data_IF_628231545573
#
_entry.id   IF_628231545573
#
_cell.length_a   1.000
_cell.length_b   1.000
_cell.length_c   1.000
_cell.angle_alpha   90.00
_cell.angle_beta   90.00
_cell.angle_gamma   90.00
#
_symmetry.space_group_name_H-M   'P 1'
#
loop_
_entity.id
_entity.type
_entity.pdbx_description
1 polymer ?
#
# COMPACT_ATOMS: atom_id res chain seq x y z
N UNK A 1 -0.28 13.79 22.80
CA UNK A 1 -0.72 13.50 21.51
C UNK A 1 -0.69 12.28 20.75
N UNK A 2 -1.62 11.63 19.87
CA UNK A 2 -1.41 10.11 19.57
C UNK A 2 -1.85 10.14 17.89
N UNK A 3 -1.11 9.77 17.20
CA UNK A 3 -1.60 9.98 15.84
C UNK A 3 -1.17 8.29 15.45
N UNK A 4 -2.57 7.60 14.58
CA UNK A 4 -2.62 6.26 13.85
C UNK A 4 -2.38 6.74 12.99
N UNK A 5 -1.18 5.72 12.68
CA UNK A 5 -0.65 5.87 10.92
C UNK A 5 -0.87 4.35 10.43
N UNK A 6 -1.47 4.57 8.96
CA UNK A 6 -2.03 3.44 8.35
C UNK A 6 -1.14 3.82 6.68
N UNK A 7 -0.82 2.32 6.39
CA UNK A 7 -0.14 2.81 4.88
C UNK A 7 -0.44 1.37 3.95
N UNK A 8 -0.25 1.58 2.60
CA UNK A 8 -0.16 -0.08 1.69
C UNK A 8 -1.86 -0.96 2.05
N UNK A 9 -3.46 -0.03 1.67
CA UNK A 9 -4.46 -0.41 2.24
C UNK A 9 -4.78 -1.31 1.07
N UNK A 10 -4.31 -0.67 -0.28
CA UNK A 10 -4.09 -1.53 -1.40
C UNK A 10 -5.92 -2.96 -1.51
N UNK A 11 -7.02 -1.86 -1.30
CA UNK A 11 -8.54 -2.07 -1.59
C UNK A 11 -8.71 -2.81 -0.53
N UNK A 12 -8.30 -3.15 0.60
CA UNK A 12 -8.61 -4.27 1.57
C UNK A 12 -9.67 -3.35 2.70
N UNK A 13 -10.93 -3.56 2.69
CA UNK A 13 -11.87 -2.48 3.50
C UNK A 13 -12.09 -3.37 4.66
N UNK A 14 -11.64 -4.70 4.53
CA UNK A 14 -12.30 -5.75 6.06
C UNK A 14 -10.77 -4.88 6.98
N UNK A 15 -9.44 -5.03 6.04
CA UNK A 15 -8.78 -5.16 7.33
C UNK A 15 -8.70 -3.78 7.49
N UNK A 16 -8.90 -2.94 7.25
CA UNK A 16 -9.25 -1.17 7.00
C UNK A 16 -9.85 -1.03 8.21
N UNK A 17 -11.60 -1.70 8.04
CA UNK A 17 -12.19 -1.63 9.31
C UNK A 17 -11.59 -2.60 10.47
N UNK A 18 -10.91 -3.36 10.20
CA UNK A 18 -10.18 -3.89 11.47
C UNK A 18 -9.36 -3.09 12.14
N UNK A 19 -8.36 -2.39 11.40
CA UNK A 19 -7.52 -1.13 12.45
C UNK A 19 -8.67 -0.07 13.02
N UNK A 20 -9.35 0.34 12.13
CA UNK A 20 -10.52 1.57 12.91
C UNK A 20 -11.49 0.88 14.11
N UNK A 21 -11.36 -0.42 14.35
CA UNK A 21 -11.92 -1.22 15.85
C UNK A 21 -10.97 -0.77 16.95
N UNK A 22 -9.32 -1.12 16.49
CA UNK A 22 -8.67 -0.47 17.59
C UNK A 22 -8.56 1.44 17.51
N UNK A 23 -8.58 1.52 16.54
CA UNK A 23 -8.52 3.24 16.34
C UNK A 23 -9.59 4.07 17.23
N UNK A 24 -10.59 3.40 17.06
CA UNK A 24 -11.74 4.59 17.63
C UNK A 24 -11.98 4.23 19.04
N UNK A 25 -11.04 2.92 19.85
CA UNK A 25 -10.98 3.07 21.08
C UNK A 25 -9.80 3.58 21.54
N UNK A 26 -8.94 4.01 20.99
CA UNK A 26 -7.48 3.96 21.78
C UNK A 26 -6.84 5.87 21.82
N UNK A 27 -8.03 6.71 21.84
CA UNK A 27 -7.85 7.63 21.77
C UNK A 27 -6.87 8.76 21.28
N UNK A 28 -6.89 8.56 19.89
CA UNK A 28 -6.49 8.71 18.92
C UNK A 28 -6.97 10.48 18.70
N UNK A 29 -5.95 11.22 18.06
CA UNK A 29 -5.91 13.18 17.77
C UNK A 29 -5.99 13.09 16.77
N UNK A 30 -5.52 12.06 15.98
CA UNK A 30 -5.68 12.25 14.27
C UNK A 30 -5.00 10.87 13.50
N UNK A 31 -5.39 11.28 12.28
CA UNK A 31 -4.78 10.25 11.45
C UNK A 31 -3.79 10.52 10.14
N UNK A 32 -3.15 9.74 10.49
CA UNK A 32 -2.08 9.75 8.79
C UNK A 32 -2.18 8.23 7.75
N UNK A 33 -2.21 9.02 7.15
CA UNK A 33 -2.59 7.91 5.56
C UNK A 33 -1.21 8.32 4.95
N UNK A 34 -0.26 7.00 4.32
CA UNK A 34 1.08 7.01 3.73
C UNK A 34 0.92 6.33 2.64
N UNK A 35 0.17 6.93 2.04
CA UNK A 35 -0.40 6.13 0.29
C UNK A 35 -1.12 4.82 -0.14
N UNK A 36 -1.25 4.17 -1.13
CA UNK A 36 -1.50 2.85 -1.93
C UNK A 36 -2.65 2.57 -1.44
N UNK A 37 -3.58 3.70 -1.30
CA UNK A 37 -5.30 3.25 -0.86
C UNK A 37 -6.08 1.99 -1.91
N UNK A 38 -5.65 1.90 -3.34
CA UNK A 38 -6.29 1.10 -4.18
C UNK A 38 -5.54 0.03 -4.94
N UNK A 39 -6.00 -0.37 -5.69
CA UNK A 39 -5.14 -1.68 -6.26
C UNK A 39 -5.61 -2.70 -5.39
N UNK A 40 -5.16 -4.07 -5.82
CA UNK A 40 -4.73 -5.75 -5.39
C UNK A 40 -6.13 -6.46 -4.84
N UNK A 41 -6.76 -5.63 -3.67
CA UNK A 41 -8.50 -6.12 -3.32
C UNK A 41 -9.49 -5.10 -3.72
N UNK A 42 -10.01 -6.09 -4.76
CA UNK A 42 -11.49 -4.65 -5.39
C UNK A 42 -12.31 -4.59 -4.98
N UNK A 43 -11.73 -3.20 -3.37
CA UNK A 43 -12.62 -2.75 -3.41
C UNK A 43 -12.07 -1.41 -2.94
N UNK A 44 -11.50 -1.25 -4.03
CA UNK A 44 -10.31 0.41 -3.97
C UNK A 44 -11.79 1.72 -3.75
N UNK A 45 -13.01 1.72 -4.59
CA UNK A 45 -13.59 2.98 -4.68
C UNK A 45 -14.29 2.82 -2.76
N UNK A 46 -14.52 2.08 -2.23
CA UNK A 46 -15.25 1.72 -1.04
C UNK A 46 -14.14 2.03 0.21
N UNK A 47 -13.32 1.46 -0.08
CA UNK A 47 -11.56 2.32 1.04
C UNK A 47 -11.59 3.75 0.57
N UNK A 48 -11.83 4.20 -0.18
CA UNK A 48 -11.43 5.77 -0.51
C UNK A 48 -12.84 6.11 0.13
N UNK A 49 -14.09 5.56 -0.14
CA UNK A 49 -15.31 6.79 0.58
C UNK A 49 -15.04 6.27 2.23
N UNK A 50 -14.80 5.13 2.65
CA UNK A 50 -14.42 5.03 4.39
C UNK A 50 -13.45 5.46 4.67
N UNK A 51 -12.17 5.68 4.39
CA UNK A 51 -11.28 7.23 4.33
C UNK A 51 -11.89 8.23 4.39
N UNK A 52 -12.51 8.85 3.39
CA UNK A 52 -12.93 10.13 3.13
C UNK A 52 -14.12 10.59 4.59
N UNK A 53 -14.90 9.54 5.44
CA UNK A 53 -16.01 9.34 6.57
C UNK A 53 -14.81 9.27 7.80
N UNK A 54 -13.91 8.56 7.61
CA UNK A 54 -12.90 8.87 8.87
C UNK A 54 -12.30 9.95 8.57
N UNK A 55 -12.02 10.96 7.79
CA UNK A 55 -10.94 11.84 7.63
C UNK A 55 -12.22 12.87 8.47
N UNK A 56 -13.60 12.52 8.06
CA UNK A 56 -14.24 13.99 8.57
C UNK A 56 -14.47 13.88 10.43
N UNK A 57 -14.07 12.52 10.67
CA UNK A 57 -14.18 12.64 12.45
C UNK A 57 -12.80 12.78 13.10
N UNK A 58 -11.67 12.83 12.52
CA UNK A 58 -9.98 12.95 12.89
C UNK A 58 -9.62 14.27 11.82
N UNK A 59 -8.96 15.01 12.72
CA UNK A 59 -7.39 15.64 11.84
C UNK A 59 -6.66 14.39 11.04
N UNK A 60 -6.55 14.34 9.76
CA UNK A 60 -6.07 13.54 8.54
C UNK A 60 -5.29 14.70 8.06
N UNK A 61 -3.92 14.03 7.87
CA UNK A 61 -2.78 14.03 6.88
C UNK A 61 -2.98 12.58 6.02
N UNK A 62 -2.68 13.45 5.03
CA UNK A 62 -2.86 12.32 4.04
C UNK A 62 -1.63 12.20 2.16
N UNK A 63 -1.27 11.22 2.20
CA UNK A 63 -0.31 11.54 1.01
C UNK A 63 -0.46 10.44 -0.07
N UNK A 64 -0.28 10.55 -1.17
CA UNK A 64 -0.36 9.57 -2.12
C UNK A 64 0.72 8.88 -2.46
N UNK A 65 0.43 7.43 -3.00
CA UNK A 65 1.78 6.80 -3.01
C UNK A 65 1.84 6.14 -4.57
N UNK A 66 2.68 5.04 -5.02
CA UNK A 66 2.61 4.77 -6.38
C UNK A 66 1.44 4.19 -7.18
N UNK A 67 0.47 3.89 -6.34
CA UNK A 67 -0.67 2.87 -6.70
C UNK A 67 -1.90 4.18 -7.36
N UNK A 68 -1.79 5.00 -7.04
CA UNK A 68 -2.60 6.31 -7.21
C UNK A 68 -1.27 6.98 -8.11
N UNK A 69 -0.09 7.13 -8.24
CA UNK A 69 0.26 7.73 -9.13
C UNK A 69 0.49 7.00 -10.57
N UNK A 70 0.29 5.78 -10.76
CA UNK A 70 -0.05 4.80 -11.74
C UNK A 70 -1.24 4.76 -12.23
N UNK A 71 -2.30 5.16 -11.48
CA UNK A 71 -3.94 5.00 -11.75
C UNK A 71 -3.94 6.78 -12.31
N UNK A 72 -3.69 7.50 -12.24
CA UNK A 72 -3.52 8.74 -12.59
C UNK A 72 -2.91 8.39 -14.05
N UNK A 73 -1.42 8.11 -14.00
CA UNK A 73 -0.30 8.45 -15.55
C UNK A 73 -1.32 7.58 -16.46
N UNK A 74 -2.23 6.49 -16.08
CA UNK A 74 -2.67 5.27 -16.92
C UNK A 74 -4.35 6.21 -17.44
N UNK A 75 -5.03 7.08 -16.35
CA UNK A 75 -5.72 7.88 -16.75
C UNK A 75 -5.59 9.37 -17.77
N UNK A 76 -4.58 9.95 -17.56
CA UNK A 76 -3.67 10.70 -18.61
C UNK A 76 -3.68 10.27 -19.78
N UNK A 77 -3.18 8.86 -19.61
CA UNK A 77 -2.14 8.15 -20.78
C UNK A 77 -2.94 6.99 -21.56
N UNK A 78 -3.94 7.09 -21.79
CA UNK A 78 -4.82 6.05 -22.23
C UNK A 78 -4.31 5.04 -23.45
N UNK A 79 -3.60 5.48 -24.03
CA UNK A 79 -2.69 4.77 -24.97
C UNK A 79 -2.06 3.77 -24.46
N UNK A 80 -1.48 3.49 -22.97
CA UNK A 80 -0.90 2.65 -22.17
C UNK A 80 -2.09 1.53 -22.32
N UNK A 81 -2.07 0.38 -22.79
CA UNK A 81 -3.05 -0.83 -22.98
C UNK A 81 -2.78 -1.86 -21.86
N UNK A 82 -3.07 -1.21 -20.20
CA UNK A 82 -3.49 -2.50 -19.67
C UNK A 82 -4.77 -3.43 -19.80
N UNK A 83 -4.27 -4.55 -19.42
CA UNK A 83 -4.92 -5.86 -19.55
C UNK A 83 -5.53 -6.51 -18.60
N UNK A 84 -6.45 -7.09 -18.52
CA UNK A 84 -6.71 -7.87 -17.50
C UNK A 84 -5.84 -9.00 -17.12
N UNK A 85 -5.25 -9.79 -18.72
CA UNK A 85 -4.42 -10.60 -18.70
C UNK A 85 -2.64 -10.30 -18.36
N UNK A 86 -2.27 -8.63 -17.99
CA UNK A 86 -1.34 -8.77 -17.38
C UNK A 86 -0.90 -8.02 -15.70
N UNK A 87 -0.10 -7.80 -15.85
CA UNK A 87 0.36 -7.57 -14.05
C UNK A 87 -0.07 -6.69 -13.19
N UNK A 88 -0.70 -5.56 -14.17
CA UNK A 88 -1.87 -4.54 -13.91
C UNK A 88 -3.30 -4.69 -14.10
N UNK A 89 -3.71 -5.85 -14.30
CA UNK A 89 -5.26 -5.93 -13.61
C UNK A 89 -5.72 -5.66 -12.63
N UNK A 90 -5.03 -5.95 -11.25
CA UNK A 90 -5.17 -5.20 -10.50
C UNK A 90 -5.80 -4.08 -10.33
N UNK A 91 -4.91 -3.11 -10.50
CA UNK A 91 -4.93 -1.36 -10.79
C UNK A 91 -5.88 -0.95 -12.12
N UNK A 92 -5.89 -1.76 -13.22
CA UNK A 92 -7.37 -1.87 -13.99
C UNK A 92 -8.47 -1.87 -13.21
N UNK A 93 -8.93 -2.75 -12.62
CA UNK A 93 -10.12 -3.13 -11.84
C UNK A 93 -10.59 -1.92 -10.83
N UNK A 94 -9.06 -1.74 -10.15
CA UNK A 94 -9.46 -0.39 -9.13
C UNK A 94 -9.65 0.51 -10.50
N UNK A 95 -8.94 1.24 -10.88
CA UNK A 95 -9.59 2.45 -12.41
C UNK A 95 -10.75 1.95 -12.84
N UNK A 96 -11.34 1.24 -13.21
CA UNK A 96 -12.72 0.46 -13.67
C UNK A 96 -14.21 0.85 -12.73
N UNK A 97 -13.69 0.90 -11.08
CA UNK A 97 -14.48 1.08 -10.10
C UNK A 97 -14.84 2.79 -9.95
N UNK A 98 -13.52 3.41 -10.46
CA UNK A 98 -13.67 4.69 -9.79
C UNK A 98 -14.38 5.54 -10.81
N UNK A 99 -14.71 6.88 -9.96
CA UNK A 99 -15.62 8.17 -10.89
C UNK A 99 -14.42 8.86 -10.97
N UNK A 100 -14.84 9.79 -12.41
CA UNK A 100 -13.97 11.04 -12.50
C UNK A 100 -13.96 11.81 -11.68
N UNK A 101 -14.40 11.95 -10.60
CA UNK A 101 -14.15 12.70 -9.04
C UNK A 101 -14.04 12.24 -8.50
N UNK A 102 -13.52 10.78 -8.08
CA UNK A 102 -12.70 9.47 -7.31
C UNK A 102 -11.26 10.31 -8.07
N UNK A 103 -11.27 10.32 -9.20
CA UNK A 103 -9.67 10.25 -9.72
C UNK A 103 -8.99 11.55 -9.90
N UNK A 104 -9.94 12.79 -9.81
CA UNK A 104 -9.58 14.09 -9.73
C UNK A 104 -9.16 14.23 -7.78
N UNK A 105 -10.22 13.21 -7.11
CA UNK A 105 -9.95 13.71 -5.98
C UNK A 105 -8.15 13.17 -5.56
N UNK A 106 -8.02 11.99 -6.11
CA UNK A 106 -6.83 11.14 -5.97
C UNK A 106 -5.68 12.07 -6.25
N UNK A 107 -5.85 12.97 -7.87
CA UNK A 107 -4.61 13.88 -8.14
C UNK A 107 -4.35 14.76 -7.28
N UNK A 108 -5.42 15.18 -6.10
CA UNK A 108 -5.29 16.51 -5.53
C UNK A 108 -5.03 16.20 -4.29
N UNK A 109 -4.50 14.94 -3.66
CA UNK A 109 -3.55 14.23 -2.72
C UNK A 109 -2.25 14.70 -2.99
N UNK A 110 -1.12 15.20 -2.26
CA UNK A 110 -0.03 15.59 -2.41
C UNK A 110 1.04 13.95 -2.17
N UNK A 111 2.25 13.99 -2.91
CA UNK A 111 3.15 12.79 -2.72
C UNK A 111 4.10 13.40 -1.33
N UNK A 112 3.75 14.70 -0.53
CA UNK A 112 4.53 14.64 0.70
C UNK A 112 3.40 15.72 1.25
N UNK A 113 3.66 15.50 3.14
CA UNK A 113 2.75 16.41 3.89
C UNK A 113 3.72 16.37 5.04
N UNK A 114 3.62 17.29 5.71
CA UNK A 114 4.14 17.92 7.35
C UNK A 114 3.21 18.07 8.24
N UNK A 115 3.30 16.99 9.27
CA UNK A 115 2.67 17.19 10.82
C UNK A 115 3.47 18.40 11.14
N UNK A 116 3.02 20.02 11.33
CA UNK A 116 3.35 20.65 12.28
C UNK A 116 1.98 20.86 13.27
N UNK A 117 2.41 20.62 14.54
CA UNK A 117 1.45 20.71 15.82
C UNK A 117 2.06 21.30 16.92
N UNK A 118 1.49 22.36 17.43
CA UNK A 118 2.08 22.91 18.32
C UNK A 118 2.78 22.35 19.54
N UNK A 119 4.01 22.64 20.12
CA UNK A 119 4.54 21.88 21.02
C UNK A 119 4.77 20.34 20.63
N UNK A 120 5.13 20.12 19.61
CA UNK A 120 5.95 18.39 19.17
C UNK A 120 6.61 19.23 18.12
N UNK A 121 7.88 17.69 17.82
CA UNK A 121 8.62 18.27 16.51
C UNK A 121 8.01 17.60 15.21
N UNK A 122 7.82 18.72 14.55
CA UNK A 122 7.16 18.34 12.98
C UNK A 122 8.11 16.39 12.67
N UNK A 123 6.93 16.36 12.24
CA UNK A 123 6.88 15.08 11.37
C UNK A 123 6.71 15.38 9.62
N UNK A 124 7.74 14.41 8.94
CA UNK A 124 7.79 14.66 7.39
C UNK A 124 6.97 13.64 6.89
N UNK A 125 5.85 13.68 6.19
CA UNK A 125 5.13 12.41 5.47
C UNK A 125 4.99 12.07 3.94
N UNK A 126 5.82 10.77 4.13
CA UNK A 126 5.79 10.87 2.61
C UNK A 126 5.57 8.97 2.00
N UNK A 127 5.17 8.41 1.15
CA UNK A 127 5.00 7.09 0.89
C UNK A 127 6.44 6.49 0.24
N UNK A 128 7.73 6.97 -0.29
CA UNK A 128 8.73 6.44 -0.51
C UNK A 128 9.70 6.97 0.27
N UNK A 129 10.34 6.67 1.66
CA UNK A 129 11.58 7.37 1.91
C UNK A 129 12.82 7.92 1.40
N UNK A 130 12.81 6.89 0.12
CA UNK A 130 13.64 6.85 -0.98
C UNK A 130 13.52 7.97 -1.53
N UNK A 131 12.78 8.64 -1.89
CA UNK A 131 12.18 9.64 -2.89
C UNK A 131 12.67 11.27 -2.09
N UNK A 132 13.21 11.21 -0.74
CA UNK A 132 13.34 12.42 0.11
C UNK A 132 14.79 13.11 -0.66
N UNK A 133 14.65 14.35 -0.57
CA UNK A 133 15.65 14.96 -1.30
C UNK A 133 16.13 16.09 -0.20
N UNK A 134 17.19 14.78 0.26
CA UNK A 134 17.73 15.50 0.88
C UNK A 134 18.93 16.48 0.97
N UNK A 135 18.26 17.83 1.52
CA UNK A 135 19.61 19.00 0.74
C UNK A 135 19.32 20.00 2.35
N UNK A 136 19.71 21.27 2.33
CA UNK A 136 20.24 21.69 3.65
C UNK A 136 19.14 22.43 3.86
N UNK A 137 17.67 22.30 3.52
CA UNK A 137 16.29 22.51 3.79
C UNK A 137 15.69 21.58 4.56
N UNK A 138 16.39 20.55 4.58
CA UNK A 138 15.57 19.39 4.59
C UNK A 138 16.03 19.00 6.49
N UNK A 139 15.36 19.83 7.28
CA UNK A 139 15.33 20.03 8.78
C UNK A 139 14.03 19.40 9.76
N UNK A 140 13.76 18.03 9.54
CA UNK A 140 12.61 17.16 10.06
C UNK A 140 14.11 15.88 10.77
N UNK A 141 13.21 16.00 11.83
CA UNK A 141 14.26 14.65 12.86
C UNK A 141 13.24 13.89 12.58
N UNK A 142 11.47 13.52 12.17
CA UNK A 142 11.18 12.44 12.30
C UNK A 142 10.21 12.54 10.67
N UNK A 143 10.65 11.15 10.47
CA UNK A 143 9.88 10.85 8.90
C UNK A 143 8.78 9.41 8.83
N UNK A 144 7.38 9.73 8.88
CA UNK A 144 6.70 8.19 8.24
C UNK A 144 6.54 8.21 6.99
N UNK A 145 6.66 7.12 6.68
CA UNK A 145 6.60 6.34 5.20
C UNK A 145 5.88 4.73 5.20
N UNK A 146 5.40 4.93 4.05
CA UNK A 146 5.21 3.79 3.59
C UNK A 146 5.95 2.52 2.66
N UNK A 147 5.41 2.08 1.60
CA UNK A 147 5.74 1.50 0.78
C UNK A 147 6.48 0.10 1.04
N UNK A 148 6.98 -0.08 1.69
CA UNK A 148 7.94 -1.52 2.27
C UNK A 148 7.06 -2.55 2.82
N UNK A 149 5.44 -2.19 3.10
CA UNK A 149 4.88 -3.20 4.01
C UNK A 149 4.82 -3.90 5.20
N UNK A 150 6.13 -3.69 5.60
CA UNK A 150 7.01 -4.00 6.37
C UNK A 150 6.92 -2.66 7.91
N UNK A 151 6.63 -3.59 9.29
CA UNK A 151 6.83 -2.35 10.20
C UNK A 151 8.07 -2.62 10.40
N UNK A 152 8.63 -0.86 10.76
CA UNK A 152 10.16 -0.89 10.47
C UNK A 152 10.16 0.65 11.15
N UNK A 153 11.32 0.35 12.30
CA UNK A 153 11.61 1.38 12.93
C UNK A 153 13.27 1.79 12.93
N UNK A 154 13.48 2.85 12.39
CA UNK A 154 14.81 2.51 12.23
C UNK A 154 15.62 4.21 12.68
N UNK A 155 17.03 4.18 12.93
CA UNK A 155 17.87 6.05 12.66
C UNK A 155 18.99 6.02 12.01
N UNK A 156 18.81 7.04 10.84
CA UNK A 156 19.70 7.33 10.07
C UNK A 156 19.91 8.93 10.20
N UNK A 157 21.18 9.29 10.13
CA UNK A 157 21.94 10.41 10.17
C UNK A 157 21.10 11.59 11.24
N UNK A 158 20.51 10.84 12.38
CA UNK A 158 19.92 11.92 13.13
C UNK A 158 18.61 11.69 12.83
N UNK A 159 17.68 11.46 11.51
CA UNK A 159 16.99 10.94 11.72
C UNK A 159 15.82 9.97 12.02
N UNK A 160 14.80 9.74 12.59
CA UNK A 160 13.79 8.86 12.73
C UNK A 160 12.96 8.50 11.91
N UNK A 161 13.00 6.83 11.38
CA UNK A 161 11.93 6.76 10.16
C UNK A 161 10.99 5.55 11.17
N UNK A 162 9.84 6.04 10.61
CA UNK A 162 8.82 4.98 11.08
C UNK A 162 7.91 4.83 9.71
N UNK A 163 8.18 2.80 9.57
CA UNK A 163 6.80 2.60 8.75
C UNK A 163 5.35 1.37 9.31
N UNK A 164 4.43 1.89 8.75
CA UNK A 164 3.38 1.33 9.87
C UNK A 164 3.41 -0.23 9.57
N UNK A 165 3.88 -0.73 8.55
CA UNK A 165 3.60 -1.95 7.75
C UNK A 165 2.12 -1.18 7.11
N UNK A 166 2.12 -2.59 6.04
CA UNK A 166 0.51 -2.47 5.22
C UNK A 166 -0.49 -2.80 6.25
N UNK A 167 -1.84 -1.80 6.06
CA UNK A 167 -3.06 -2.03 6.49
C UNK A 167 -3.58 -3.45 5.64
N UNK A 168 -3.34 -3.34 4.32
CA UNK A 168 -4.07 -4.13 3.67
C UNK A 168 -3.25 -5.31 3.26
N UNK A 169 -1.92 -5.38 2.84
CA UNK A 169 -1.24 -6.68 2.48
C UNK A 169 0.28 -6.58 2.88
N UNK A 170 0.58 -7.14 4.84
CA UNK A 170 2.11 -6.87 5.06
C UNK A 170 2.63 -7.99 4.60
N UNK A 171 3.66 -8.04 3.94
CA UNK A 171 4.84 -9.14 4.04
C UNK A 171 5.91 -9.35 4.73
N UNK A 172 5.59 -9.15 6.23
CA UNK A 172 6.78 -9.28 7.37
C UNK A 172 6.27 -10.68 8.06
N UNK A 173 5.41 -11.65 7.40
CA UNK A 173 5.76 -12.82 7.86
C UNK A 173 3.89 -13.04 8.62
N UNK A 174 3.22 -12.00 8.74
CA UNK A 174 2.23 -11.90 9.67
C UNK A 174 1.01 -11.83 8.77
N UNK A 175 0.35 -12.68 8.27
CA UNK A 175 -0.80 -12.58 7.61
C UNK A 175 -2.03 -12.04 8.37
N UNK A 176 -2.54 -10.80 8.76
CA UNK A 176 -3.48 -10.09 9.18
C UNK A 176 -3.11 -8.72 8.52
N UNK A 177 -3.35 -7.37 9.53
CA UNK A 177 -3.20 -6.02 9.04
C UNK A 177 -2.58 -5.48 10.01
N UNK A 178 -1.60 -4.30 9.88
CA UNK A 178 -0.62 -3.66 10.65
C UNK A 178 -0.88 -2.07 10.51
N UNK A 179 -0.69 -1.74 11.53
CA UNK A 179 -0.63 -0.10 12.03
C UNK A 179 0.37 -0.02 12.88
N UNK A 180 0.61 1.62 13.30
CA UNK A 180 1.36 2.01 13.72
C UNK A 180 0.57 3.16 14.76
N UNK A 181 0.69 3.46 16.15
CA UNK A 181 0.81 4.43 16.77
C UNK A 181 1.27 5.17 17.57
N UNK A 182 1.49 6.46 16.94
CA UNK A 182 2.67 7.34 17.28
C UNK A 182 2.34 8.07 18.24
N UNK A 183 3.04 8.08 19.35
CA UNK A 183 2.71 9.03 20.67
C UNK A 183 3.71 9.57 21.14
N UNK A 184 3.58 11.45 20.78
CA UNK A 184 4.29 12.26 21.49
C UNK A 184 4.77 12.43 23.15
N UNK A 185 5.50 11.76 23.75
CA UNK A 185 5.26 12.12 25.14
C UNK A 185 7.08 12.37 25.68
N UNK A 186 7.44 13.06 26.78
CA UNK A 186 9.11 13.48 27.00
C UNK A 186 9.47 13.78 25.96
N UNK A 187 8.81 14.85 25.39
CA UNK A 187 9.53 15.39 24.08
C UNK A 187 10.17 14.45 22.76
N UNK A 188 9.89 13.66 22.98
CA UNK A 188 9.55 12.98 21.83
C UNK A 188 8.43 11.95 20.95
N UNK A 189 8.63 11.74 19.91
CA UNK A 189 7.65 10.50 19.37
C UNK A 189 8.21 9.24 19.42
N UNK A 190 7.10 8.78 20.16
CA UNK A 190 7.28 6.87 20.27
C UNK A 190 6.43 6.18 19.72
N UNK A 191 7.29 4.81 18.79
CA UNK A 191 5.99 4.33 18.38
C UNK A 191 5.90 3.20 18.97
N UNK A 192 4.70 2.67 18.97
CA UNK A 192 3.57 1.43 19.19
C UNK A 192 3.00 0.61 18.31
N UNK A 193 3.60 -0.46 17.61
CA UNK A 193 3.12 -1.02 16.28
C UNK A 193 2.40 -2.28 17.00
N UNK A 194 1.21 -2.40 15.94
CA UNK A 194 0.27 -3.00 15.86
C UNK A 194 -0.19 -3.90 14.81
N UNK A 195 0.19 -5.71 15.26
CA UNK A 195 -0.35 -6.72 14.36
C UNK A 195 -1.80 -7.08 15.05
N UNK A 196 -2.85 -6.91 13.53
CA UNK A 196 -4.03 -7.25 14.60
C UNK A 196 -4.64 -8.64 13.09
N UNK A 197 -5.04 -9.67 13.87
CA UNK A 197 -5.97 -11.05 13.16
C UNK A 197 -7.37 -10.12 12.76
N UNK A 198 -7.91 -10.70 11.37
CA UNK A 198 -9.10 -10.47 11.03
C UNK A 198 -9.11 -11.80 10.23
N UNK A 199 -10.54 -12.07 9.62
CA UNK A 199 -11.16 -12.94 8.88
C UNK A 199 -10.66 -12.53 7.35
N UNK A 200 -10.04 -13.68 6.70
CA UNK A 200 -9.44 -13.43 5.75
C UNK A 200 -9.77 -14.09 4.65
N UNK A 201 -10.81 -15.01 4.99
CA UNK A 201 -11.71 -15.49 3.84
C UNK A 201 -12.45 -14.51 3.41
N UNK A 202 -12.58 -13.11 3.94
CA UNK A 202 -13.57 -12.17 2.86
C UNK A 202 -12.57 -11.73 1.97
N UNK A 203 -11.58 -10.66 2.49
CA UNK A 203 -11.10 -10.38 1.09
C UNK A 203 -10.82 -11.84 -0.14
N UNK A 204 -10.47 -12.95 0.32
CA UNK A 204 -10.08 -14.01 -0.19
C UNK A 204 -10.96 -14.31 -1.34
N UNK A 205 -12.28 -14.70 -0.85
CA UNK A 205 -13.65 -14.43 -1.52
C UNK A 205 -13.97 -13.64 -2.03
N UNK A 206 -13.58 -12.33 -2.01
CA UNK A 206 -13.91 -10.96 -2.86
C UNK A 206 -12.82 -11.16 -4.38
N UNK A 207 -11.66 -11.29 -4.21
CA UNK A 207 -10.34 -11.68 -4.95
C UNK A 207 -11.24 -12.89 -6.07
N UNK A 208 -11.35 -13.70 -5.60
CA UNK A 208 -11.63 -15.18 -6.25
C UNK A 208 -13.12 -15.07 -6.75
N UNK A 209 -13.64 -14.10 -6.82
CA UNK A 209 -14.95 -13.63 -7.81
C UNK A 209 -14.61 -12.73 -8.43
N UNK A 210 -13.73 -12.26 -8.43
CA UNK A 210 -13.09 -10.64 -9.92
C UNK A 210 -12.22 -10.96 -10.85
N UNK A 211 -12.28 -10.19 -11.84
CA UNK A 211 -11.45 -10.55 -12.57
C UNK A 211 -9.98 -10.57 -12.68
N UNK A 212 -9.74 -9.90 -11.83
CA UNK A 212 -8.29 -10.11 -11.12
C UNK A 212 -7.82 -11.36 -11.22
N UNK A 213 -8.29 -12.49 -11.08
CA UNK A 213 -8.60 -13.72 -11.23
C UNK A 213 -7.84 -14.84 -12.40
N UNK A 214 -7.43 -13.95 -13.25
CA UNK A 214 -7.74 -14.55 -15.00
C UNK A 214 -7.08 -16.32 -14.77
N UNK A 215 -7.12 -16.97 -15.39
CA UNK A 215 -6.58 -17.95 -15.84
C UNK A 215 -4.67 -17.79 -16.29
N UNK A 216 -4.68 -16.83 -16.82
CA UNK A 216 -3.62 -16.57 -17.67
C UNK A 216 -2.19 -16.11 -16.84
N UNK A 217 -2.00 -15.04 -16.13
CA UNK A 217 -0.88 -15.08 -14.80
C UNK A 217 -1.06 -15.41 -13.56
N UNK A 218 -2.38 -15.74 -13.27
CA UNK A 218 -2.96 -15.90 -12.05
C UNK A 218 -2.71 -14.93 -11.10
N UNK A 219 -2.73 -13.34 -11.23
CA UNK A 219 -2.49 -12.33 -10.54
C UNK A 219 -3.09 -12.68 -8.90
N UNK A 220 -4.25 -12.85 -8.93
CA UNK A 220 -5.37 -13.16 -8.07
C UNK A 220 -4.65 -14.13 -6.84
N UNK A 221 -4.08 -15.03 -7.67
CA UNK A 221 -3.87 -16.15 -6.55
C UNK A 221 -2.23 -15.79 -5.52
N UNK A 222 -1.36 -14.85 -6.13
CA UNK A 222 -0.44 -14.19 -5.75
C UNK A 222 -0.79 -13.14 -4.53
N UNK A 223 -2.03 -13.04 -4.86
CA UNK A 223 -2.46 -11.82 -3.86
C UNK A 223 -2.90 -12.63 -2.35
N UNK A 224 -3.73 -13.38 -3.12
CA UNK A 224 -4.62 -14.67 -1.81
C UNK A 224 -3.47 -15.27 -0.94
N UNK A 225 -2.47 -15.60 -2.07
CA UNK A 225 -0.74 -16.18 -1.07
C UNK A 225 -0.30 -15.43 -0.34
N UNK A 226 0.07 -14.12 -0.77
CA UNK A 226 0.23 -12.92 0.34
C UNK A 226 -0.44 -13.07 1.37
N UNK A 227 -1.94 -12.79 1.49
CA UNK A 227 -3.13 -12.78 2.37
C UNK A 227 -2.75 -13.81 3.53
N UNK A 228 -3.05 -14.95 3.00
CA UNK A 228 -2.70 -16.40 3.58
C UNK A 228 -1.14 -16.36 4.55
N UNK A 229 0.08 -15.58 4.16
CA UNK A 229 0.99 -15.95 4.54
C UNK A 229 1.79 -15.03 4.96
N UNK A 230 1.80 -13.88 4.80
CA UNK A 230 2.41 -12.50 5.27
C UNK A 230 3.52 -12.38 4.43
N UNK A 231 3.78 -12.88 3.29
CA UNK A 231 5.22 -12.83 2.67
C UNK A 231 4.91 -12.55 1.25
N UNK A 232 5.66 -11.24 0.62
CA UNK A 232 6.01 -10.65 -0.54
C UNK A 232 5.64 -12.24 -2.07
N UNK A 233 4.30 -12.80 -1.96
CA UNK A 233 4.21 -13.74 -3.27
C UNK A 233 4.41 -13.03 -4.63
N UNK A 234 3.74 -11.81 -4.35
CA UNK A 234 3.13 -11.20 -5.68
C UNK A 234 4.96 -10.46 -6.52
N UNK A 235 6.06 -10.06 -5.05
CA UNK A 235 7.25 -9.41 -5.59
C UNK A 235 8.11 -10.79 -5.82
N UNK A 236 7.83 -12.05 -5.46
CA UNK A 236 8.81 -12.66 -5.65
C UNK A 236 8.29 -13.66 -7.14
N UNK A 237 7.14 -13.51 -7.17
CA UNK A 237 6.45 -13.84 -8.96
C UNK A 237 7.13 -13.13 -9.58
N UNK A 238 6.74 -11.53 -9.61
CA UNK A 238 7.60 -10.76 -10.90
C UNK A 238 9.30 -11.13 -10.96
N UNK A 239 10.14 -11.07 -9.66
CA UNK A 239 11.50 -11.56 -9.66
C UNK A 239 11.69 -12.71 -10.39
N UNK A 240 11.23 -13.75 -10.38
CA UNK A 240 11.29 -15.11 -10.83
C UNK A 240 10.85 -15.08 -12.51
N UNK A 241 9.76 -14.21 -13.15
CA UNK A 241 9.59 -13.65 -14.46
C UNK A 241 10.79 -13.59 -15.05
N UNK A 242 10.84 -12.13 -14.46
CA UNK A 242 12.09 -11.17 -15.11
C UNK A 242 13.32 -12.23 -15.24
N UNK A 243 13.92 -12.85 -14.25
CA UNK A 243 14.90 -13.82 -14.30
C UNK A 243 14.85 -14.46 -15.14
N UNK A 244 13.64 -15.35 -15.32
CA UNK A 244 13.39 -16.68 -16.41
C UNK A 244 13.83 -15.92 -18.16
N UNK A 245 12.94 -14.46 -17.89
CA UNK A 245 12.73 -13.49 -19.17
C UNK A 245 14.43 -13.13 -19.66
N UNK A 246 15.39 -12.83 -18.58
CA UNK A 246 16.52 -12.38 -18.88
C UNK A 246 17.29 -13.62 -19.26
N UNK A 247 17.36 -14.52 -18.70
CA UNK A 247 17.93 -15.84 -19.45
C UNK A 247 17.59 -16.58 -20.58
N UNK A 248 16.76 -16.05 -21.02
CA UNK A 248 16.44 -16.29 -22.59
C UNK A 248 16.38 -15.64 -23.56
N UNK A 249 17.38 -13.90 -22.83
CA UNK A 249 17.62 -13.13 -23.81
C UNK A 249 15.97 -11.94 -24.07
N UNK A 250 15.11 -12.28 -23.48
CA UNK A 250 13.83 -11.35 -23.46
C UNK A 250 13.73 -10.23 -22.91
N UNK A 251 12.77 -9.06 -22.90
CA UNK A 251 12.56 -8.24 -22.17
C UNK A 251 12.41 -8.54 -20.71
N UNK A 252 12.54 -7.28 -20.09
CA UNK A 252 12.48 -7.59 -18.40
C UNK A 252 11.30 -6.42 -18.27
N UNK A 253 10.70 -5.84 -19.32
CA UNK A 253 9.83 -4.74 -19.21
C UNK A 253 8.78 -6.24 -18.96
N UNK A 254 7.66 -5.75 -18.03
CA UNK A 254 6.79 -7.01 -17.23
C UNK A 254 5.52 -6.89 -18.46
N UNK A 255 4.98 -5.93 -18.96
CA UNK A 255 3.95 -5.86 -20.31
C UNK A 255 4.41 -6.37 -21.42
N UNK A 256 6.73 -7.03 -21.99
CA UNK A 256 6.29 -7.41 -22.79
C UNK A 256 6.78 -9.11 -22.94
N UNK A 257 6.45 -9.35 -21.59
CA UNK A 257 6.51 -10.39 -21.30
C UNK A 257 6.25 -11.63 -22.05
N UNK A 258 6.16 -12.58 -22.33
CA UNK A 258 5.38 -13.37 -22.59
C UNK A 258 4.72 -14.75 -22.13
N UNK A 259 3.51 -15.03 -21.73
CA UNK A 259 2.70 -15.60 -21.02
C UNK A 259 3.14 -17.20 -20.46
N UNK A 260 4.20 -17.70 -21.11
CA UNK A 260 4.98 -18.89 -21.37
C UNK A 260 5.80 -18.40 -19.79
N UNK A 261 6.61 -17.58 -19.70
CA UNK A 261 7.59 -17.76 -19.09
C UNK A 261 6.63 -17.14 -17.57
N UNK A 262 5.73 -16.23 -17.41
CA UNK A 262 4.42 -16.14 -16.33
C UNK A 262 4.39 -18.02 -15.77
N UNK A 263 4.20 -18.54 -16.71
CA UNK A 263 3.12 -19.80 -16.78
C UNK A 263 4.95 -20.84 -15.98
N UNK A 264 5.89 -20.50 -16.30
CA UNK A 264 7.17 -21.02 -16.03
C UNK A 264 7.27 -20.66 -14.50
N UNK A 265 7.62 -19.17 -14.71
CA UNK A 265 7.55 -18.74 -13.19
C UNK A 265 6.60 -19.22 -12.17
N UNK A 266 5.32 -19.44 -12.20
CA UNK A 266 4.82 -20.03 -11.46
C UNK A 266 4.97 -21.30 -10.64
N UNK A 267 5.35 -22.72 -11.70
CA UNK A 267 5.73 -23.65 -11.79
C UNK A 267 7.05 -24.06 -10.77
N UNK A 268 7.90 -23.06 -11.41
CA UNK A 268 9.12 -22.39 -10.25
C UNK A 268 8.91 -22.74 -8.85
N UNK A 269 8.05 -21.93 -8.56
CA UNK A 269 7.85 -21.38 -6.97
C UNK A 269 6.81 -21.99 -6.51
N UNK A 270 6.46 -23.32 -7.08
CA UNK A 270 5.42 -24.53 -6.88
C UNK A 270 4.14 -23.49 -6.05
N UNK A 271 3.75 -22.63 -6.82
CA UNK A 271 2.36 -21.65 -7.14
C UNK A 271 1.25 -21.93 -7.95
N UNK A 272 1.20 -23.62 -8.28
CA UNK A 272 0.00 -23.92 -8.69
C UNK A 272 -1.61 -24.07 -7.80
#
# INVERSE_FOLDING_TARGET
MRLAVLSDIHGNLTALKRCFELIDHSNIDGLVFCGDYISDIPQSKEVLEYIKIKSKQYKTWIVRGNREDYLIDYHESPEKKWTMESNNAAILVAYQSLTEDDINDLKQIKRYEVIDIPNTDKIYVTHKYRDIKYNDKFDYKYVIFGHEHNQLFFSRKGIRFFNPGSAGLPTDGFPGTSLLILEYKNNVWCPEFYHLEYDLSIPINIIKNSNINNETIRWGDMIIRTLKTGNDCTGLYVKEVQRIAASQGLSTVLEEIPYDIWTLARQNLNME
#
